data_IF_299058329034
#
_entry.id   IF_299058329034
#
_cell.length_a   1.000
_cell.length_b   1.000
_cell.length_c   1.000
_cell.angle_alpha   90.00
_cell.angle_beta   90.00
_cell.angle_gamma   90.00
#
_symmetry.space_group_name_H-M   'P 1'
#
loop_
_entity.id
_entity.type
_entity.pdbx_description
1 polymer ?
#
# COMPACT_ATOMS: atom_id res chain seq x y z
N UNK A 1 -4.39 7.67 -19.44
CA UNK A 1 -4.45 5.82 -19.13
C UNK A 1 -5.58 6.34 -17.90
N UNK A 2 -6.50 5.37 -17.57
CA UNK A 2 -7.37 5.22 -16.71
C UNK A 2 -6.47 3.64 -16.06
N UNK A 3 -6.22 4.26 -14.63
CA UNK A 3 -6.04 3.11 -13.59
C UNK A 3 -7.22 2.79 -13.50
N UNK A 4 -7.33 1.31 -13.16
CA UNK A 4 -8.31 0.64 -12.92
C UNK A 4 -7.95 0.11 -11.31
N UNK A 5 -8.77 1.13 -10.48
CA UNK A 5 -8.05 0.88 -9.21
C UNK A 5 -8.73 -0.62 -8.52
N UNK A 6 -7.64 -1.29 -7.75
CA UNK A 6 -8.10 -2.22 -7.26
C UNK A 6 -9.46 -1.58 -5.97
N UNK A 7 -10.39 -2.79 -5.77
CA UNK A 7 -11.16 -2.73 -4.61
C UNK A 7 -10.73 -2.95 -3.41
N UNK A 8 -11.23 -2.81 -2.42
CA UNK A 8 -10.92 -3.35 -0.86
C UNK A 8 -11.09 -5.03 -0.87
N UNK A 9 -11.94 -5.05 -1.64
CA UNK A 9 -12.42 -6.92 -1.46
C UNK A 9 -11.09 -7.16 -2.50
N UNK A 10 -10.71 -6.76 -3.66
CA UNK A 10 -9.27 -6.99 -4.16
C UNK A 10 -8.32 -7.32 -3.72
N UNK A 11 -7.54 -6.36 -2.76
CA UNK A 11 -6.57 -6.56 -1.67
C UNK A 11 -6.81 -7.17 -0.51
N UNK A 12 -8.01 -7.61 -0.11
CA UNK A 12 -8.17 -8.78 1.05
C UNK A 12 -8.13 -9.92 0.49
N UNK A 13 -8.43 -9.85 -0.29
CA UNK A 13 -8.31 -11.44 -1.39
C UNK A 13 -6.92 -11.99 -2.13
N UNK A 14 -6.07 -10.61 -2.19
CA UNK A 14 -4.23 -11.02 -2.42
C UNK A 14 -3.93 -11.08 -1.18
N UNK A 15 -3.73 -10.13 -0.17
CA UNK A 15 -3.38 -10.52 1.22
C UNK A 15 -3.20 -11.97 1.80
N UNK A 16 -4.82 -12.36 1.58
CA UNK A 16 -5.03 -13.67 2.42
C UNK A 16 -4.20 -14.87 1.31
N UNK A 17 -4.48 -14.47 -0.18
CA UNK A 17 -3.51 -15.68 -1.37
C UNK A 17 -2.30 -15.42 -0.70
N UNK A 18 -0.83 -14.46 -0.54
CA UNK A 18 -0.09 -14.18 -0.17
C UNK A 18 0.01 -14.44 1.28
N UNK A 19 -0.69 -14.62 2.11
CA UNK A 19 -0.58 -15.27 3.52
C UNK A 19 0.03 -14.49 4.69
N UNK A 20 -0.15 -12.82 4.55
CA UNK A 20 0.16 -12.24 5.30
C UNK A 20 -0.77 -11.10 5.76
N UNK A 21 -0.92 -10.88 7.29
CA UNK A 21 -1.88 -10.06 8.13
C UNK A 21 -2.44 -8.61 7.46
N UNK A 22 -1.54 -7.92 7.16
CA UNK A 22 -1.69 -6.28 6.55
C UNK A 22 -0.62 -6.41 5.30
N UNK A 23 -0.63 -5.04 4.46
CA UNK A 23 0.32 -4.70 3.50
C UNK A 23 1.41 -4.43 4.34
N UNK A 24 2.12 -4.10 5.08
CA UNK A 24 3.14 -4.11 6.54
C UNK A 24 3.71 -5.06 6.20
N UNK A 25 3.61 -5.71 6.35
CA UNK A 25 4.30 -7.81 6.83
C UNK A 25 5.15 -7.66 4.87
N UNK A 26 4.70 -6.94 3.92
CA UNK A 26 5.12 -7.12 2.75
C UNK A 26 6.93 -5.98 2.71
N UNK A 27 6.98 -5.41 4.32
CA UNK A 27 8.04 -4.86 3.73
C UNK A 27 8.90 -4.71 4.86
N UNK A 28 9.06 -5.93 6.03
CA UNK A 28 9.83 -6.18 6.99
C UNK A 28 11.20 -6.36 6.79
N UNK A 29 11.74 -6.29 5.38
CA UNK A 29 13.00 -5.89 5.43
C UNK A 29 13.26 -5.02 4.61
N UNK A 30 12.65 -3.76 5.08
CA UNK A 30 12.67 -2.64 5.05
C UNK A 30 13.39 -2.19 6.24
N UNK A 31 14.77 -1.49 6.18
CA UNK A 31 14.98 -0.88 6.98
C UNK A 31 14.24 0.54 7.60
N UNK A 32 13.95 0.67 9.19
CA UNK A 32 13.13 2.34 9.26
C UNK A 32 14.23 3.22 9.13
N UNK A 33 15.41 2.73 8.96
CA UNK A 33 16.13 4.03 8.24
C UNK A 33 15.82 4.77 6.91
N UNK A 34 15.18 3.44 5.77
CA UNK A 34 14.82 3.75 4.77
C UNK A 34 13.61 4.16 4.82
N UNK A 35 12.98 3.99 5.49
CA UNK A 35 11.11 4.75 5.50
C UNK A 35 11.05 6.13 5.30
N UNK A 36 10.25 6.60 4.51
CA UNK A 36 10.11 7.86 4.67
C UNK A 36 8.86 8.19 5.10
N UNK A 37 9.05 8.77 6.62
CA UNK A 37 7.90 9.63 7.41
C UNK A 37 7.50 10.47 7.05
N UNK A 38 7.65 11.49 6.00
CA UNK A 38 7.30 13.01 5.99
C UNK A 38 6.04 12.79 5.06
N UNK A 39 5.28 13.67 5.18
CA UNK A 39 4.10 13.99 3.72
C UNK A 39 4.64 14.35 2.52
N UNK A 40 4.08 14.16 1.37
CA UNK A 40 4.14 14.45 0.11
C UNK A 40 3.16 16.00 -0.04
N UNK A 41 4.54 16.55 -0.76
CA UNK A 41 3.78 17.99 -1.43
C UNK A 41 2.90 17.30 -2.80
N UNK A 42 1.78 17.26 -2.75
CA UNK A 42 1.06 16.99 -3.42
C UNK A 42 -0.48 17.41 -3.37
N UNK A 43 -0.92 17.62 -4.50
CA UNK A 43 -2.36 18.24 -4.41
C UNK A 43 -3.28 17.00 -3.87
N UNK A 44 -4.73 17.00 -3.65
CA UNK A 44 -5.33 16.16 -2.65
C UNK A 44 -6.16 15.57 -4.59
N UNK A 45 -5.96 13.67 -3.92
CA UNK A 45 -6.60 13.03 -5.58
C UNK A 45 -7.67 13.10 -5.20
N UNK A 46 -8.68 13.89 -6.07
CA UNK A 46 -10.09 13.92 -6.24
C UNK A 46 -10.95 14.76 -4.79
N UNK A 47 -11.43 15.81 -5.43
CA UNK A 47 -12.72 16.11 -5.12
C UNK A 47 -13.92 15.06 -5.89
#
# INVERSE_FOLDING_TARGET
MRYLPLTDNDRAEMISAIGVDSVDDLFVDVPPAAQFDGTFNLSTHMA
#
